data_IF_470226812119
#
_entry.id   IF_470226812119
#
_cell.length_a   1.000
_cell.length_b   1.000
_cell.length_c   1.000
_cell.angle_alpha   90.00
_cell.angle_beta   90.00
_cell.angle_gamma   90.00
#
_symmetry.space_group_name_H-M   'P 1'
#
loop_
_entity.id
_entity.type
_entity.pdbx_description
1 polymer ?
#
# COMPACT_ATOMS: atom_id res chain seq x y z
N UNK A 1 -7.15 -9.32 -1.45
CA UNK A 1 -6.75 -10.91 -1.89
C UNK A 1 -6.48 -10.59 -3.62
N UNK A 2 -6.97 -10.59 -4.55
CA UNK A 2 -6.65 -10.58 -6.40
C UNK A 2 -5.72 -9.39 -6.17
N UNK A 3 -5.38 -8.61 -6.07
CA UNK A 3 -4.36 -7.87 -5.94
C UNK A 3 -3.37 -8.33 -5.58
N UNK A 4 -3.00 -8.60 -4.31
CA UNK A 4 -2.30 -8.96 -3.27
C UNK A 4 -1.26 -10.50 -4.02
N UNK A 5 -2.35 -11.59 -4.45
CA UNK A 5 -1.75 -12.64 -4.99
C UNK A 5 -0.95 -12.36 -6.73
N UNK A 6 -1.47 -11.07 -7.59
CA UNK A 6 -1.08 -10.65 -8.92
C UNK A 6 -0.15 -10.05 -8.61
N UNK A 7 0.11 -9.26 -7.28
CA UNK A 7 1.28 -8.56 -6.78
C UNK A 7 2.68 -9.52 -6.37
N UNK A 8 2.50 -11.05 -6.31
CA UNK A 8 3.49 -12.01 -6.30
C UNK A 8 3.53 -12.67 -7.76
N UNK A 9 2.80 -12.08 -8.18
CA UNK A 9 3.51 -13.01 -10.32
C UNK A 9 4.69 -12.42 -10.79
N UNK A 10 5.50 -13.22 -11.04
CA UNK A 10 6.29 -12.29 -11.79
C UNK A 10 5.74 -11.85 -13.79
N UNK A 11 5.02 -12.03 -13.71
CA UNK A 11 4.60 -11.15 -15.28
C UNK A 11 4.19 -10.02 -15.06
N UNK A 12 5.09 -9.09 -15.76
CA UNK A 12 4.60 -7.24 -15.99
C UNK A 12 2.73 -7.22 -15.97
N UNK A 13 2.40 -7.52 -16.30
CA UNK A 13 0.77 -7.51 -16.87
C UNK A 13 0.29 -7.43 -15.80
N UNK A 14 0.43 -8.72 -14.86
CA UNK A 14 -0.18 -9.19 -13.27
C UNK A 14 0.23 -7.68 -12.21
N UNK A 15 1.65 -8.09 -11.99
CA UNK A 15 2.22 -6.75 -11.35
C UNK A 15 1.83 -5.59 -12.02
N UNK A 16 1.60 -4.80 -12.83
CA UNK A 16 0.53 -3.98 -13.60
C UNK A 16 -1.22 -3.53 -13.06
N UNK A 17 -1.46 -4.83 -13.11
CA UNK A 17 -2.68 -4.90 -12.58
C UNK A 17 -2.98 -4.96 -10.97
N UNK A 18 -2.39 -5.57 -10.27
CA UNK A 18 -1.87 -5.53 -9.42
C UNK A 18 -1.92 -4.18 -8.39
N UNK A 19 -0.88 -3.31 -9.24
CA UNK A 19 -1.10 -1.60 -9.43
C UNK A 19 -1.58 -0.86 -9.17
N UNK A 20 -2.88 -0.93 -10.07
CA UNK A 20 -3.91 -0.78 -11.09
C UNK A 20 -5.43 -0.90 -10.22
N UNK A 21 -5.50 -1.95 -9.57
CA UNK A 21 -6.35 -2.31 -8.41
C UNK A 21 -6.36 -1.90 -7.10
N UNK A 22 -5.13 -1.74 -6.50
CA UNK A 22 -4.45 -1.52 -4.98
C UNK A 22 -4.96 0.60 -5.49
N UNK A 23 -4.28 0.87 -6.62
CA UNK A 23 -4.25 2.11 -6.96
C UNK A 23 -6.10 2.92 -6.56
N UNK A 24 -7.27 2.22 -6.69
CA UNK A 24 -7.91 2.32 -7.07
C UNK A 24 -8.83 2.78 -5.29
N UNK A 25 -8.05 2.08 -4.10
CA UNK A 25 -8.23 2.32 -2.76
C UNK A 25 -7.33 2.78 -2.63
N UNK A 26 -6.37 3.72 -3.01
CA UNK A 26 -5.15 4.87 -3.14
C UNK A 26 -4.45 3.98 -2.00
N UNK A 27 -4.14 2.95 -2.03
CA UNK A 27 -3.22 1.73 -1.45
C UNK A 27 -2.19 1.36 -2.07
N UNK A 28 -1.64 1.67 -3.09
CA UNK A 28 -0.74 1.24 -4.53
C UNK A 28 0.56 0.83 -3.49
N UNK A 29 0.97 1.69 -2.66
CA UNK A 29 2.45 0.82 -2.01
C UNK A 29 2.50 0.06 -1.16
N UNK A 30 1.62 -0.81 -1.11
CA UNK A 30 1.27 -2.09 -0.48
C UNK A 30 1.82 -2.85 -1.47
N UNK A 31 2.58 -2.88 -2.16
CA UNK A 31 2.81 -3.55 -3.62
C UNK A 31 4.18 -3.70 -3.27
N UNK A 32 4.54 -2.48 -3.00
CA UNK A 32 5.83 -2.31 -2.68
C UNK A 32 6.23 -2.81 -1.32
N UNK A 33 5.63 -2.48 -0.69
CA UNK A 33 6.28 -2.68 1.22
C UNK A 33 6.08 -4.67 1.97
N UNK A 34 5.01 -4.93 0.69
CA UNK A 34 4.67 -6.08 1.28
C UNK A 34 5.10 -6.89 0.54
N UNK A 35 5.79 -7.08 -1.02
CA UNK A 35 6.53 -7.89 -1.68
C UNK A 35 8.22 -7.43 -1.03
N UNK A 36 8.48 -6.58 -0.80
CA UNK A 36 9.99 -6.02 -0.30
C UNK A 36 10.54 -5.68 0.94
N UNK A 37 9.41 -5.20 1.62
CA UNK A 37 9.67 -5.31 3.35
C UNK A 37 9.17 -6.25 4.16
N UNK A 38 7.90 -6.63 4.12
CA UNK A 38 7.60 -7.40 4.79
C UNK A 38 7.48 -8.75 4.64
N UNK A 39 7.72 -9.49 3.30
CA UNK A 39 8.26 -10.82 3.60
C UNK A 39 9.62 -10.88 3.91
N UNK A 40 10.47 -9.77 3.98
CA UNK A 40 11.88 -9.92 4.33
C UNK A 40 11.89 -10.07 5.79
N UNK A 41 10.93 -9.31 6.63
CA UNK A 41 11.70 -8.66 7.90
C UNK A 41 10.16 -8.93 8.66
N UNK A 42 8.85 -9.86 8.11
CA UNK A 42 8.41 -10.51 8.80
C UNK A 42 8.35 -11.37 10.23
N UNK A 43 7.78 -10.94 11.43
CA UNK A 43 8.12 -11.14 12.61
C UNK A 43 9.24 -10.81 13.01
N UNK A 44 10.00 -9.32 13.24
CA UNK A 44 10.95 -8.52 13.50
C UNK A 44 10.39 -7.69 13.32
N UNK A 45 10.97 -6.69 14.99
CA UNK A 45 10.53 -5.28 15.39
C UNK A 45 10.56 -4.12 14.15
N UNK A 46 11.39 -4.63 12.99
CA UNK A 46 11.61 -3.98 11.44
C UNK A 46 10.40 -3.51 10.71
N UNK A 47 9.39 -4.65 11.31
CA UNK A 47 8.41 -4.93 10.21
C UNK A 47 6.70 -4.00 11.19
N UNK A 48 6.30 -2.92 10.40
CA UNK A 48 5.09 -2.54 10.63
C UNK A 48 3.78 -3.36 10.51
N UNK A 49 3.79 -4.63 9.44
CA UNK A 49 2.94 -5.72 9.54
C UNK A 49 3.03 -6.87 10.33
N UNK A 50 3.86 -6.84 10.95
CA UNK A 50 3.63 -7.77 12.01
C UNK A 50 3.26 -6.86 13.42
N UNK A 51 2.05 -8.03 14.45
CA UNK A 51 2.07 -7.31 14.99
C UNK A 51 2.09 -7.54 16.39
N UNK A 52 2.54 -6.59 17.33
CA UNK A 52 3.42 -6.85 18.71
C UNK A 52 2.26 -7.34 19.66
N UNK A 53 2.63 -8.64 20.53
CA UNK A 53 2.10 -9.10 21.54
C UNK A 53 1.36 -8.14 22.87
N UNK A 54 0.30 -8.72 22.51
CA UNK A 54 -0.73 -7.89 22.78
C UNK A 54 -1.06 -6.26 22.84
N UNK A 55 -0.56 -6.08 21.88
CA UNK A 55 -0.94 -4.86 20.40
C UNK A 55 -2.68 -5.15 19.85
N UNK A 56 -3.42 -3.84 20.64
CA UNK A 56 -4.75 -4.19 19.74
C UNK A 56 -4.79 -3.72 18.68
N UNK A 57 -5.93 -3.99 17.74
CA UNK A 57 -5.98 -3.74 16.44
C UNK A 57 -5.57 -2.47 16.35
N UNK A 58 -6.48 -1.28 17.12
CA UNK A 58 -6.35 0.40 16.89
C UNK A 58 -5.22 0.54 16.98
N UNK A 59 -4.49 -0.11 17.91
CA UNK A 59 -2.83 0.63 18.16
C UNK A 59 -1.98 0.13 16.84
N UNK A 60 -2.15 -1.00 16.19
CA UNK A 60 -1.47 -1.58 15.05
C UNK A 60 -2.11 -0.78 14.06
N UNK A 61 -3.31 -0.72 13.59
CA UNK A 61 -3.39 0.46 12.18
C UNK A 61 -2.93 1.67 12.16
N UNK A 62 -2.70 2.21 13.50
CA UNK A 62 -2.20 3.76 13.74
C UNK A 62 -0.93 3.17 13.75
N UNK A 63 0.13 2.21 13.49
CA UNK A 63 1.25 1.58 13.43
C UNK A 63 1.77 1.39 11.69
N UNK A 64 1.25 0.53 12.11
CA UNK A 64 1.18 -0.44 10.54
C UNK A 64 1.05 0.68 9.04
N UNK A 65 -0.35 1.11 8.97
CA UNK A 65 -0.46 2.06 7.82
C UNK A 65 0.55 3.01 7.40
N UNK A 66 1.14 3.92 8.21
CA UNK A 66 1.80 4.74 7.88
C UNK A 66 3.51 4.26 8.09
N UNK A 67 3.65 3.16 8.72
CA UNK A 67 4.96 2.66 9.29
C UNK A 67 5.51 2.12 7.32
N UNK A 68 4.01 0.86 6.97
CA UNK A 68 4.03 0.62 5.64
C UNK A 68 4.00 1.88 4.43
N UNK A 69 3.76 2.61 4.55
CA UNK A 69 3.57 3.83 3.52
C UNK A 69 5.17 4.07 3.55
N UNK A 70 5.63 4.92 4.55
CA UNK A 70 7.11 4.95 4.92
C UNK A 70 8.29 4.11 4.44
N UNK A 71 8.33 2.82 4.62
CA UNK A 71 9.54 1.88 4.39
C UNK A 71 8.94 1.41 3.28
N UNK A 72 7.68 1.91 1.96
CA UNK A 72 7.43 1.10 0.85
C UNK A 72 8.16 2.57 -0.16
N UNK A 73 7.74 3.75 0.39
CA UNK A 73 9.08 4.70 -0.10
C UNK A 73 9.75 4.74 0.16
N UNK A 74 11.23 4.18 1.34
CA UNK A 74 12.09 4.13 1.10
C UNK A 74 12.82 2.83 0.52
N UNK A 75 12.23 1.88 0.43
CA UNK A 75 12.25 0.71 -0.75
C UNK A 75 12.30 0.86 -2.15
N UNK A 76 11.56 1.61 -2.53
CA UNK A 76 11.16 2.37 -3.98
C UNK A 76 12.53 3.21 -4.20
N UNK A 77 12.87 3.86 -3.16
CA UNK A 77 13.56 4.73 -3.59
C UNK A 77 15.58 3.75 -3.55
N UNK A 78 15.26 3.17 -2.55
CA UNK A 78 16.62 1.74 -3.13
C UNK A 78 16.50 1.52 -4.18
N UNK A 79 15.28 0.99 -4.75
CA UNK A 79 15.47 -0.04 -6.14
C UNK A 79 15.81 0.93 -7.45
N UNK A 80 15.74 2.29 -7.20
CA UNK A 80 15.39 3.37 -8.09
C UNK A 80 16.67 4.13 -8.38
N UNK A 81 17.33 3.85 -7.34
CA UNK A 81 18.76 4.57 -7.10
C UNK A 81 19.92 3.25 -7.64
N UNK A 82 19.50 2.05 -7.10
CA UNK A 82 20.22 0.96 -7.81
C UNK A 82 20.20 0.57 -9.40
N UNK A 83 18.85 1.21 -10.14
CA UNK A 83 18.99 1.45 -11.72
C UNK A 83 18.99 3.13 -11.82
N UNK A 84 19.63 3.91 -11.43
CA UNK A 84 20.17 5.16 -11.73
C UNK A 84 19.36 5.78 -11.88
N UNK A 85 18.36 5.69 -11.36
CA UNK A 85 16.84 6.68 -11.66
C UNK A 85 16.53 7.45 -10.43
N UNK A 86 15.91 8.48 -10.85
CA UNK A 86 15.73 9.74 -9.83
C UNK A 86 14.14 9.01 -9.24
N UNK A 87 14.12 9.47 -8.33
CA UNK A 87 12.88 9.48 -7.33
C UNK A 87 11.63 9.34 -7.73
N UNK A 88 11.83 10.64 -8.31
CA UNK A 88 10.23 11.44 -9.61
C UNK A 88 10.27 10.75 -10.62
N UNK A 89 11.07 9.46 -11.27
CA UNK A 89 10.92 8.92 -12.16
C UNK A 89 9.50 8.24 -12.30
N UNK A 90 8.82 8.40 -13.58
CA UNK A 90 8.25 7.43 -14.24
C UNK A 90 7.93 5.54 -13.46
N UNK A 91 8.86 5.57 -13.45
CA UNK A 91 9.55 3.86 -12.97
C UNK A 91 8.73 3.78 -11.59
N UNK A 92 9.10 5.02 -10.97
CA UNK A 92 8.70 4.91 -9.40
C UNK A 92 7.37 4.23 -9.42
N UNK A 93 6.61 2.52 -8.48
CA UNK A 93 5.44 2.66 -8.36
C UNK A 93 4.66 3.09 -7.69
N UNK A 94 5.11 3.93 -6.61
CA UNK A 94 3.96 4.76 -5.62
C UNK A 94 3.60 6.24 -6.36
N UNK A 95 4.40 6.22 -7.32
CA UNK A 95 3.98 7.47 -8.16
C UNK A 95 3.17 7.45 -9.33
N UNK A 96 3.21 6.13 -10.04
CA UNK A 96 2.48 5.93 -10.61
C UNK A 96 1.03 5.56 -9.87
N UNK A 97 0.43 4.62 -8.89
CA UNK A 97 -0.25 4.45 -8.06
C UNK A 97 -0.80 5.61 -7.66
N UNK A 98 -0.16 6.81 -7.15
CA UNK A 98 -0.63 8.07 -6.51
C UNK A 98 -1.05 9.23 -8.16
N UNK A 99 -0.82 8.68 -9.09
CA UNK A 99 -1.08 9.66 -10.13
C UNK A 99 -2.75 8.59 -10.76
N UNK A 100 -2.75 7.52 -10.55
CA UNK A 100 -4.29 6.87 -11.09
C UNK A 100 -5.43 7.28 -10.13
N UNK A 101 -4.84 7.41 -8.43
CA UNK A 101 -5.39 6.92 -7.33
C UNK A 101 -6.16 9.00 -7.71
N UNK A 102 -5.15 10.02 -7.90
CA UNK A 102 -5.37 11.18 -8.15
C UNK A 102 -6.57 11.25 -9.08
N UNK A 103 -6.26 10.84 -10.23
CA UNK A 103 -7.16 11.24 -11.45
C UNK A 103 -8.63 10.40 -11.10
N UNK A 104 -8.66 8.90 -10.52
CA UNK A 104 -9.72 8.94 -10.27
C UNK A 104 -10.26 9.98 -9.07
N UNK A 105 -9.84 9.93 -8.21
CA UNK A 105 -10.82 10.49 -7.37
C UNK A 105 -10.83 11.98 -7.43
N UNK A 106 -10.07 12.55 -8.37
CA UNK A 106 -10.11 14.05 -8.89
C UNK A 106 -10.94 14.28 -9.35
N UNK A 107 -10.89 12.73 -10.24
CA UNK A 107 -12.64 13.05 -11.49
C UNK A 107 -13.85 12.60 -11.27
N UNK A 108 -14.01 11.61 -10.37
CA UNK A 108 -15.29 12.07 -9.48
C UNK A 108 -15.34 12.52 -8.62
N UNK A 109 -14.93 13.79 -7.44
CA UNK A 109 -14.88 14.83 -7.32
C UNK A 109 -15.32 16.47 -8.12
N UNK A 110 -14.64 16.22 -9.48
CA UNK A 110 -15.19 17.26 -10.43
C UNK A 110 -16.22 17.03 -10.82
N UNK A 111 -16.89 15.37 -10.66
CA UNK A 111 -18.26 14.96 -11.56
C UNK A 111 -19.03 14.94 -10.06
N UNK A 112 -19.17 14.58 -9.19
CA UNK A 112 -20.34 14.27 -8.49
C UNK A 112 -20.21 15.36 -7.24
N UNK A 113 -18.83 16.37 -6.90
CA UNK A 113 -19.15 17.72 -6.34
C UNK A 113 -18.23 17.09 -4.96
N UNK A 114 -17.72 17.89 -4.16
CA UNK A 114 -17.24 17.97 -2.57
C UNK A 114 -17.82 17.12 -2.05
N UNK A 115 -19.34 16.79 -1.90
CA UNK A 115 -19.53 15.77 -1.21
C UNK A 115 -18.96 14.02 -1.47
N UNK A 116 -17.98 13.79 -2.30
CA UNK A 116 -17.75 12.91 -3.06
C UNK A 116 -16.28 12.42 -2.25
N UNK A 117 -16.23 13.66 -1.64
CA UNK A 117 -14.56 13.65 -0.70
C UNK A 117 -14.70 12.65 0.64
N UNK A 118 -15.69 13.01 1.81
CA UNK A 118 -16.23 11.73 2.72
C UNK A 118 -16.36 10.59 2.31
N UNK A 119 -16.83 10.59 1.08
CA UNK A 119 -17.16 8.58 0.49
C UNK A 119 -16.08 7.73 0.18
N UNK A 120 -14.91 8.78 -0.69
CA UNK A 120 -13.72 8.42 -1.13
C UNK A 120 -12.54 8.20 0.27
N UNK A 121 -12.63 8.90 1.23
CA UNK A 121 -12.10 9.09 2.21
C UNK A 121 -12.35 7.38 3.05
N UNK A 122 -13.71 7.31 3.42
CA UNK A 122 -14.34 6.36 3.63
C UNK A 122 -14.06 4.67 3.32
N UNK A 123 -13.93 4.78 2.20
CA UNK A 123 -13.58 3.51 0.97
C UNK A 123 -12.46 3.64 0.96
N UNK A 124 -11.49 4.18 1.10
CA UNK A 124 -9.88 4.03 0.94
C UNK A 124 -9.73 3.36 2.40
N UNK A 125 -10.53 4.62 3.51
CA UNK A 125 -9.65 3.78 4.95
C UNK A 125 -10.44 2.29 5.19
N UNK A 126 -11.54 1.83 4.63
CA UNK A 126 -11.83 0.77 4.53
C UNK A 126 -11.36 -0.51 3.61
N UNK A 127 -11.12 0.07 2.97
CA UNK A 127 -10.02 -0.92 1.56
C UNK A 127 -8.71 -1.31 2.77
N UNK A 128 -7.84 -0.12 3.02
CA UNK A 128 -6.99 -0.11 3.95
C UNK A 128 -7.08 -0.94 5.11
N UNK A 129 -8.13 -0.68 5.94
CA UNK A 129 -7.93 -1.30 7.35
C UNK A 129 -8.27 -2.79 6.79
N UNK A 130 -9.33 -3.48 5.92
CA UNK A 130 -9.46 -4.96 5.38
C UNK A 130 -8.15 -5.29 5.43
N UNK A 131 -6.90 -4.82 4.10
CA UNK A 131 -5.93 -5.21 4.41
C UNK A 131 -5.01 -5.29 5.66
N UNK A 132 -4.86 -4.36 6.51
CA UNK A 132 -4.14 -4.32 7.73
C UNK A 132 -4.92 -5.14 9.01
N UNK A 133 -6.11 -5.50 8.72
CA UNK A 133 -7.12 -6.27 9.67
C UNK A 133 -5.96 -7.72 9.65
N UNK A 134 -6.28 -7.78 8.00
CA UNK A 134 -5.70 -9.32 7.42
C UNK A 134 -4.14 -9.64 8.15
N UNK A 135 -3.24 -8.27 7.85
CA UNK A 135 -2.10 -8.69 8.68
C UNK A 135 -1.86 -9.09 10.41
N UNK A 136 -2.73 -7.80 10.76
CA UNK A 136 -2.81 -8.51 12.22
C UNK A 136 -3.32 -9.68 13.03
N UNK A 137 -4.40 -10.36 11.95
CA UNK A 137 -5.06 -11.65 12.14
C UNK A 137 -3.59 -12.69 11.63
N UNK A 138 -3.38 -12.55 10.93
CA UNK A 138 -2.19 -13.40 10.38
C UNK A 138 -0.64 -13.42 10.99
N UNK A 139 -0.33 -12.48 11.70
CA UNK A 139 0.94 -12.20 12.19
C UNK A 139 0.41 -11.86 14.29
N UNK A 140 -0.61 -12.53 14.55
CA UNK A 140 -1.04 -12.12 15.62
C UNK A 140 -0.49 -12.68 17.16
N UNK A 141 0.51 -11.86 17.71
CA UNK A 141 1.03 -12.43 18.72
C UNK A 141 2.23 -13.31 18.28
N UNK A 142 2.97 -13.27 17.16
CA UNK A 142 4.03 -13.57 16.68
C UNK A 142 5.46 -12.74 17.66
#
# INVERSE_FOLDING_TARGET
>A
NTAHELGHKKAWIDRKLALLTLSLGGYGHFSVEHNRGHHRWVATPDDPASSRMGESIWRFVFREMPGAFFRAWDLELERLERNGKSEWSFDNEIIQAGVITLMLYGGLIIIFGTTMIPLLLAIAFWGAFQLTSANYIEHYGL
#
